data_IF_611177097027
#
_entry.id   IF_611177097027
#
_cell.length_a   1.000
_cell.length_b   1.000
_cell.length_c   1.000
_cell.angle_alpha   90.00
_cell.angle_beta   90.00
_cell.angle_gamma   90.00
#
_symmetry.space_group_name_H-M   'P 1'
#
loop_
_entity.id
_entity.type
_entity.pdbx_description
1 polymer ?
#
# COMPACT_ATOMS: atom_id res chain seq x y z
N UNK A 1 18.51 1.17 17.34
CA UNK A 1 18.81 0.81 15.86
C UNK A 1 19.82 2.26 15.09
N UNK A 2 20.76 2.73 14.68
CA UNK A 2 21.19 4.14 14.59
C UNK A 2 20.87 3.81 12.62
N UNK A 3 19.49 3.95 12.64
CA UNK A 3 19.36 4.16 10.87
C UNK A 3 20.28 4.93 10.24
N UNK A 4 21.64 4.68 9.17
CA UNK A 4 22.20 5.84 8.95
C UNK A 4 21.84 6.85 7.98
N UNK A 5 22.54 7.80 7.17
CA UNK A 5 21.75 8.97 6.37
C UNK A 5 20.22 8.60 5.77
N UNK A 6 19.63 9.26 5.81
CA UNK A 6 18.22 9.20 5.05
C UNK A 6 18.22 9.01 3.51
N UNK A 7 19.18 10.06 3.26
CA UNK A 7 19.86 10.13 1.70
C UNK A 7 20.23 7.84 0.94
N UNK A 8 20.90 7.89 2.04
CA UNK A 8 21.17 6.03 2.25
C UNK A 8 20.20 5.18 2.10
N UNK A 9 19.49 5.03 3.19
CA UNK A 9 17.71 5.00 3.12
C UNK A 9 17.03 5.07 1.82
N UNK A 10 17.26 6.14 1.10
CA UNK A 10 16.03 6.58 0.29
C UNK A 10 16.98 5.62 -1.40
N UNK A 11 18.15 5.90 -1.30
CA UNK A 11 19.29 5.14 -2.48
C UNK A 11 18.31 3.92 -2.44
N UNK A 12 18.58 2.94 -1.44
CA UNK A 12 18.53 1.70 -1.47
C UNK A 12 16.60 0.95 -1.41
N UNK A 13 15.63 2.11 -1.02
CA UNK A 13 14.56 2.06 -1.24
C UNK A 13 14.37 2.00 -3.19
N UNK A 14 15.22 3.00 -3.63
CA UNK A 14 15.49 3.31 -4.70
C UNK A 14 16.06 1.87 -5.57
N UNK A 15 17.48 1.44 -5.64
CA UNK A 15 17.82 0.25 -5.88
C UNK A 15 16.66 -0.55 -6.13
N UNK A 16 15.85 -1.34 -4.56
CA UNK A 16 15.03 -1.86 -4.85
C UNK A 16 13.82 -2.19 -5.61
N UNK A 17 13.02 -0.42 -5.78
CA UNK A 17 12.39 -0.64 -7.09
C UNK A 17 12.83 -0.62 -8.48
N UNK A 18 14.26 -0.43 -8.91
CA UNK A 18 15.01 -0.49 -9.85
C UNK A 18 14.99 -1.77 -10.13
N UNK A 19 15.57 -2.82 -9.00
CA UNK A 19 15.11 -4.39 -9.64
C UNK A 19 14.42 -5.38 -9.45
N UNK A 20 13.01 -4.28 -9.30
CA UNK A 20 11.54 -4.83 -9.35
C UNK A 20 11.03 -6.08 -7.71
N UNK A 21 12.04 -5.09 -6.88
CA UNK A 21 12.28 -5.86 -5.76
C UNK A 21 10.27 -5.33 -5.00
N UNK A 22 10.04 -4.50 -5.00
CA UNK A 22 9.09 -3.34 -4.52
C UNK A 22 8.65 -2.23 -5.51
N UNK A 23 7.46 -1.73 -5.10
CA UNK A 23 6.92 -0.55 -5.86
C UNK A 23 6.56 0.21 -4.56
N UNK A 24 7.08 1.50 -4.82
CA UNK A 24 6.35 2.41 -3.93
C UNK A 24 5.37 3.62 -4.32
N UNK A 25 4.18 3.48 -3.54
CA UNK A 25 3.37 4.09 -3.85
C UNK A 25 3.26 5.48 -2.91
N UNK A 26 2.75 6.83 -3.77
CA UNK A 26 2.63 8.02 -3.37
C UNK A 26 1.29 8.38 -2.63
N UNK A 27 1.02 9.57 -1.75
CA UNK A 27 -0.08 10.27 -1.44
C UNK A 27 -0.98 11.12 -2.48
N UNK A 28 -2.17 10.87 -2.79
CA UNK A 28 -2.78 11.49 -3.80
C UNK A 28 -2.71 13.23 -3.06
N UNK A 29 -1.83 14.37 -3.10
CA UNK A 29 -2.53 15.56 -2.47
C UNK A 29 -2.00 16.72 -3.84
N UNK A 30 -2.92 17.87 -3.69
CA UNK A 30 -2.46 18.86 -4.47
C UNK A 30 -1.40 19.25 -4.56
N UNK A 31 -0.36 19.28 -3.35
CA UNK A 31 0.92 19.52 -3.12
C UNK A 31 2.31 18.40 -3.66
N UNK A 32 2.70 18.68 -4.49
CA UNK A 32 3.64 17.81 -4.63
C UNK A 32 4.90 18.10 -3.69
N UNK A 33 4.75 19.15 -2.85
CA UNK A 33 6.00 19.15 -1.81
C UNK A 33 5.27 18.13 -1.00
N UNK A 34 3.92 17.79 -0.66
CA UNK A 34 3.07 16.74 -0.02
C UNK A 34 3.22 15.26 -0.12
N UNK A 35 3.36 15.20 -1.68
CA UNK A 35 3.52 13.92 -2.39
C UNK A 35 5.27 13.60 -1.93
N UNK A 36 6.18 14.75 -2.14
CA UNK A 36 7.35 14.23 -1.67
C UNK A 36 7.88 13.81 -0.71
N UNK A 37 7.39 14.40 0.44
CA UNK A 37 7.85 13.80 2.26
C UNK A 37 6.67 13.01 2.38
N UNK A 38 5.70 13.01 2.41
CA UNK A 38 4.93 12.38 2.91
C UNK A 38 4.94 10.93 2.64
N UNK A 39 5.03 9.94 3.79
CA UNK A 39 5.42 8.14 3.92
C UNK A 39 4.44 7.76 2.34
N UNK A 40 5.41 7.25 1.57
CA UNK A 40 5.08 6.09 0.50
C UNK A 40 4.50 4.65 1.20
N UNK A 41 3.28 4.64 0.68
CA UNK A 41 3.56 2.90 1.03
C UNK A 41 4.28 1.82 0.40
N UNK A 42 4.36 1.02 0.72
CA UNK A 42 5.76 0.15 -0.38
C UNK A 42 4.76 -1.52 -0.33
N UNK A 43 4.75 -1.85 -1.02
CA UNK A 43 4.28 -3.21 -2.03
C UNK A 43 5.46 -3.91 -2.58
N UNK A 44 5.05 -5.21 -2.12
CA UNK A 44 6.14 -5.99 -2.62
C UNK A 44 5.95 -6.45 -3.71
N UNK A 45 6.51 -7.25 -4.90
CA UNK A 45 6.52 -7.79 -6.11
C UNK A 45 5.85 -9.31 -5.83
N UNK A 46 7.01 -9.50 -4.77
CA UNK A 46 6.76 -10.99 -4.94
C UNK A 46 6.13 -11.23 -3.14
N UNK A 47 4.96 -12.05 -3.18
CA UNK A 47 4.52 -11.82 -1.40
C UNK A 47 4.81 -12.91 -0.84
N UNK A 48 5.58 -13.78 -1.21
CA UNK A 48 6.41 -14.94 -0.83
C UNK A 48 8.12 -14.29 -0.25
N UNK A 49 8.43 -13.93 -1.12
CA UNK A 49 9.61 -12.97 -0.54
C UNK A 49 9.34 -11.79 1.01
N UNK A 50 8.04 -11.32 0.49
CA UNK A 50 7.67 -10.36 1.68
C UNK A 50 7.53 -11.22 2.62
N UNK A 51 7.08 -12.04 2.48
CA UNK A 51 6.32 -13.51 4.06
C UNK A 51 8.04 -13.58 4.63
N UNK A 52 8.61 -13.85 3.51
CA UNK A 52 9.75 -14.28 4.11
C UNK A 52 10.92 -13.77 4.90
N UNK A 53 11.06 -12.05 4.25
CA UNK A 53 11.85 -11.11 5.04
C UNK A 53 11.16 -10.47 6.18
N UNK A 54 9.93 -10.09 5.88
CA UNK A 54 8.93 -8.83 6.56
C UNK A 54 8.80 -10.16 7.95
N UNK A 55 8.78 -8.99 9.41
CA UNK A 55 8.74 -9.69 10.34
C UNK A 55 7.00 -9.82 10.41
N UNK A 56 6.57 -10.47 11.06
CA UNK A 56 5.09 -10.70 11.20
C UNK A 56 4.67 -11.39 12.78
N UNK A 57 4.10 -10.69 13.56
CA UNK A 57 3.56 -11.44 14.92
C UNK A 57 2.37 -12.61 15.29
N UNK A 58 1.72 -11.70 13.84
CA UNK A 58 0.34 -12.72 13.39
C UNK A 58 0.14 -12.97 11.89
N UNK A 59 -0.84 -13.65 11.46
CA UNK A 59 -1.32 -13.87 9.79
C UNK A 59 -1.77 -12.39 9.33
N UNK A 60 -0.42 -12.30 8.11
CA UNK A 60 -0.64 -10.42 7.46
C UNK A 60 -1.27 -10.67 6.64
N UNK A 61 -2.55 -10.87 6.26
CA UNK A 61 -3.64 -11.80 5.43
C UNK A 61 -4.21 -10.40 5.53
N UNK A 62 -4.53 -9.21 5.81
CA UNK A 62 -5.06 -7.58 4.89
C UNK A 62 -4.02 -7.51 4.06
N UNK A 63 -2.55 -7.15 4.62
CA UNK A 63 -1.59 -6.82 3.79
C UNK A 63 -1.38 -7.37 2.97
N UNK A 64 -1.58 -8.70 2.85
CA UNK A 64 -1.10 -8.89 1.73
C UNK A 64 -2.34 -9.40 0.50
N UNK A 65 -3.84 -9.25 0.98
CA UNK A 65 -4.51 -8.61 0.56
C UNK A 65 -4.30 -7.10 -0.68
N UNK A 66 -4.06 -6.67 0.51
CA UNK A 66 -4.01 -4.80 -0.33
C UNK A 66 -3.03 -5.40 -1.26
N UNK A 67 -1.92 -5.68 -0.81
CA UNK A 67 -0.67 -5.89 -1.84
C UNK A 67 -1.09 -6.77 -3.24
N UNK A 68 -1.82 -7.49 -2.88
CA UNK A 68 -2.31 -8.06 -4.22
C UNK A 68 -3.15 -7.90 -4.86
N UNK A 69 -4.35 -6.81 -4.40
CA UNK A 69 -5.06 -5.59 -5.16
C UNK A 69 -4.34 -4.34 -6.00
N UNK A 70 -3.62 -4.04 -5.41
CA UNK A 70 -2.31 -3.02 -5.50
C UNK A 70 -1.57 -3.55 -6.88
N UNK A 71 -1.17 -5.28 -7.41
CA UNK A 71 0.04 -5.36 -8.03
C UNK A 71 -0.99 -5.72 -9.32
N UNK A 72 -2.61 -5.78 -9.03
CA UNK A 72 -3.41 -5.82 -10.03
C UNK A 72 -3.88 -4.73 -10.36
N UNK A 73 -3.82 -3.76 -9.94
CA UNK A 73 -4.49 -2.53 -10.52
C UNK A 73 -2.97 -1.46 -11.40
N UNK A 74 -2.16 -2.12 -10.88
CA UNK A 74 -1.05 -1.63 -10.93
C UNK A 74 -0.11 -1.82 -12.50
N UNK A 75 -0.87 -3.04 -12.69
CA UNK A 75 -0.97 -3.74 -14.18
C UNK A 75 -1.84 -2.90 -15.35
N UNK A 76 -2.40 -1.79 -15.01
CA UNK A 76 -3.91 -2.00 -15.62
C UNK A 76 -3.19 0.05 -15.80
N UNK A 77 -2.57 0.87 -14.40
CA UNK A 77 -2.41 1.87 -14.53
C UNK A 77 -1.60 2.40 -13.35
N UNK A 78 -0.51 3.35 -13.90
CA UNK A 78 0.26 4.33 -13.34
C UNK A 78 -0.11 5.29 -12.41
N UNK A 79 -1.86 5.81 -13.14
CA UNK A 79 -1.90 6.72 -12.28
C UNK A 79 -3.09 6.04 -10.59
N UNK A 80 -2.06 5.61 -9.94
CA UNK A 80 -2.47 5.05 -8.72
C UNK A 80 -1.47 5.69 -7.64
N UNK A 81 -2.27 5.80 -6.42
CA UNK A 81 -2.12 6.59 -5.19
C UNK A 81 -2.84 5.66 -3.78
N UNK A 82 -2.44 6.39 -3.03
CA UNK A 82 -3.19 5.87 -1.44
C UNK A 82 -3.87 7.19 -1.26
N UNK A 83 -4.65 7.56 -0.14
CA UNK A 83 -5.37 8.88 0.01
C UNK A 83 -5.04 8.86 1.54
N UNK A 84 -4.97 9.84 2.62
CA UNK A 84 -4.70 10.21 3.76
C UNK A 84 -5.19 11.91 4.26
N UNK A 85 -5.94 12.10 4.55
CA UNK A 85 -6.99 13.12 5.41
C UNK A 85 -6.06 13.39 6.52
N UNK A 86 -6.04 14.65 6.76
CA UNK A 86 -5.02 15.43 8.20
C UNK A 86 -6.19 14.91 9.26
N UNK A 87 -7.28 14.34 9.50
CA UNK A 87 -7.92 13.73 10.68
C UNK A 87 -7.39 12.57 11.08
N UNK A 88 -6.44 11.87 10.20
CA UNK A 88 -6.11 10.41 10.07
C UNK A 88 -6.78 9.20 8.99
N UNK A 89 -7.70 9.33 9.02
CA UNK A 89 -8.43 8.70 7.61
C UNK A 89 -7.76 8.21 6.27
N UNK A 90 -7.81 6.90 5.95
CA UNK A 90 -6.90 6.35 5.04
C UNK A 90 -7.97 5.96 4.02
N UNK A 91 -7.42 5.88 2.55
CA UNK A 91 -8.14 4.75 1.58
C UNK A 91 -6.88 4.07 1.40
N UNK A 92 -7.12 2.99 0.57
CA UNK A 92 -5.69 2.08 0.27
C UNK A 92 -5.23 2.47 -1.13
N UNK A 93 -6.37 2.80 -1.74
CA UNK A 93 -6.38 3.14 -3.29
C UNK A 93 -6.94 3.91 -3.37
N UNK A 94 -6.39 4.93 -4.64
CA UNK A 94 -7.15 6.47 -5.29
C UNK A 94 -6.85 6.39 -6.67
N UNK A 95 -7.19 6.72 -7.23
CA UNK A 95 -6.83 7.06 -9.31
C UNK A 95 -7.60 7.84 -9.22
N UNK A 96 -6.90 8.69 -9.48
CA UNK A 96 -7.86 10.43 -9.89
C UNK A 96 -8.58 10.35 -11.31
N UNK A 97 -7.81 10.11 -12.12
CA UNK A 97 -8.36 9.94 -13.87
C UNK A 97 -9.35 9.08 -13.58
N UNK A 98 -9.71 8.26 -12.96
CA UNK A 98 -10.73 7.23 -13.20
C UNK A 98 -12.03 7.90 -12.26
N UNK A 99 -11.57 8.69 -11.00
CA UNK A 99 -12.60 9.31 -10.40
C UNK A 99 -12.67 7.98 -9.09
N UNK A 100 -12.03 7.42 -8.81
CA UNK A 100 -12.28 5.87 -7.94
C UNK A 100 -11.54 6.25 -6.80
N UNK A 101 -11.87 6.01 -5.27
CA UNK A 101 -11.66 5.34 -4.27
C UNK A 101 -11.84 3.88 -4.25
N UNK A 102 -10.69 3.24 -3.87
CA UNK A 102 -10.82 1.83 -3.47
C UNK A 102 -10.06 1.61 -2.04
N UNK A 103 -11.19 0.88 -0.90
CA UNK A 103 -10.92 0.18 0.21
C UNK A 103 -11.10 -1.22 0.12
N UNK A 104 -9.57 -1.72 0.65
CA UNK A 104 -9.66 -3.12 0.57
C UNK A 104 -9.89 -3.69 2.22
N UNK A 105 -10.52 -4.29 2.32
CA UNK A 105 -10.52 -5.69 3.77
C UNK A 105 -11.28 -6.77 3.32
N UNK A 106 -10.66 -8.13 4.46
CA UNK A 106 -10.97 -9.03 4.29
C UNK A 106 -11.98 -9.08 5.18
N UNK A 107 -12.96 -9.76 4.61
CA UNK A 107 -13.79 -10.53 5.64
C UNK A 107 -13.25 -11.45 6.53
N UNK A 108 -13.39 -11.18 7.48
CA UNK A 108 -13.36 -11.83 8.82
C UNK A 108 -14.50 -12.92 8.56
N UNK A 109 -14.30 -14.16 8.59
CA UNK A 109 -15.62 -15.34 8.69
C UNK A 109 -16.30 -14.71 9.60
N UNK A 110 -17.50 -14.32 9.39
CA UNK A 110 -18.77 -13.85 10.20
C UNK A 110 -19.83 -14.50 8.95
N UNK A 111 -20.00 -15.34 8.17
CA UNK A 111 -20.97 -16.39 7.45
C UNK A 111 -21.49 -16.99 7.72
N UNK A 112 -21.81 -17.35 9.38
CA UNK A 112 -22.53 -18.46 9.80
C UNK A 112 -24.01 -17.38 10.58
N UNK A 113 -24.28 -16.24 10.60
CA UNK A 113 -25.24 -15.47 10.44
C UNK A 113 -26.42 -14.96 9.15
N UNK A 114 -27.45 -15.97 9.17
CA UNK A 114 -28.41 -15.19 7.93
C UNK A 114 -28.77 -14.05 8.21
N UNK A 115 -28.39 -12.80 7.33
CA UNK A 115 -28.60 -11.45 7.50
C UNK A 115 -30.21 -11.64 7.67
N UNK A 116 -30.74 -10.96 8.71
CA UNK A 116 -32.24 -10.87 9.24
C UNK A 116 -32.46 -9.18 8.67
N UNK A 117 -32.93 -8.72 8.25
CA UNK A 117 -33.84 -7.05 8.37
C UNK A 117 -34.84 -6.78 9.49
N UNK A 118 -34.16 -5.68 9.82
CA UNK A 118 -35.43 -5.21 10.52
C UNK A 118 -36.49 -4.06 9.93
#
# INVERSE_FOLDING_TARGET
MQLGSVNTVKNYVEYLENSWLLFTLNVHDPSVKRQQIAPKKVVAVDTGLARAVGYSSSPNTGRLLENAVFLALRRQTHDLFYWASPAGYEVDFCLPGEGRLIQVRSAAERLLEPWTPV
#
